data_IF_124890873884
#
_entry.id   IF_124890873884
#
_cell.length_a   1.000
_cell.length_b   1.000
_cell.length_c   1.000
_cell.angle_alpha   90.00
_cell.angle_beta   90.00
_cell.angle_gamma   90.00
#
_symmetry.space_group_name_H-M   'P 1'
#
loop_
_entity.id
_entity.type
_entity.pdbx_description
1 polymer ?
#
# COMPACT_ATOMS: atom_id res chain seq x y z
N UNK A 1 12.68 -8.15 16.12
CA UNK A 1 11.58 -8.56 15.21
C UNK A 1 12.03 -8.48 13.75
N UNK A 2 11.92 -9.19 12.75
CA UNK A 2 12.64 -8.91 11.37
C UNK A 2 11.53 -7.88 10.93
N UNK A 3 12.66 -6.96 10.81
CA UNK A 3 11.49 -6.07 9.46
C UNK A 3 11.57 -6.08 8.44
N UNK A 4 10.48 -6.79 7.57
CA UNK A 4 9.99 -7.54 6.48
C UNK A 4 10.41 -6.13 5.72
N UNK A 5 11.29 -5.56 4.70
CA UNK A 5 11.19 -4.74 3.56
C UNK A 5 10.35 -5.06 2.72
N UNK A 6 9.58 -4.31 2.10
CA UNK A 6 8.52 -4.52 0.79
C UNK A 6 9.13 -3.62 0.00
N UNK A 7 9.91 -4.16 -1.18
CA UNK A 7 9.66 -3.15 -2.41
C UNK A 7 8.92 -3.36 -3.70
N UNK A 8 8.31 -2.80 -4.10
CA UNK A 8 6.67 -2.67 -5.46
C UNK A 8 8.09 -1.95 -6.34
N UNK A 9 8.44 -2.90 -7.15
CA UNK A 9 8.91 -2.26 -8.85
C UNK A 9 8.20 -2.10 -9.23
N UNK A 10 7.34 -2.38 -10.13
CA UNK A 10 6.33 -2.14 -10.62
C UNK A 10 4.80 -2.15 -10.28
N UNK A 11 4.12 -1.39 -10.85
CA UNK A 11 2.81 -1.02 -10.41
C UNK A 11 1.77 -0.64 -11.64
N UNK A 12 0.57 -0.94 -11.87
CA UNK A 12 -0.12 -0.95 -12.96
C UNK A 12 -0.50 0.60 -13.16
N UNK A 13 0.06 1.29 -14.41
CA UNK A 13 -0.66 2.64 -13.90
C UNK A 13 -2.21 3.05 -13.66
N UNK A 14 -3.01 2.58 -13.80
CA UNK A 14 -4.46 2.96 -13.51
C UNK A 14 -4.47 2.86 -11.92
N UNK A 15 -4.02 1.44 -11.99
CA UNK A 15 -3.91 1.49 -10.14
C UNK A 15 -2.92 2.59 -9.52
N UNK A 16 -2.12 3.31 -10.28
CA UNK A 16 -1.15 4.22 -9.61
C UNK A 16 -1.72 5.24 -9.15
N UNK A 17 -2.91 5.96 -10.53
CA UNK A 17 -3.47 7.03 -10.14
C UNK A 17 -4.54 6.79 -9.23
N UNK A 18 -5.15 6.01 -9.15
CA UNK A 18 -6.24 5.55 -7.99
C UNK A 18 -5.72 5.81 -6.64
N UNK A 19 -4.09 5.07 -6.29
CA UNK A 19 -4.03 5.24 -5.43
C UNK A 19 -3.45 6.53 -4.83
N UNK A 20 -2.90 7.41 -6.05
CA UNK A 20 -2.63 9.05 -5.78
C UNK A 20 -3.99 9.49 -5.39
N UNK A 21 -4.77 9.50 -6.11
CA UNK A 21 -6.36 10.42 -5.76
C UNK A 21 -6.47 9.57 -4.19
N UNK A 22 -6.35 8.72 -4.10
CA UNK A 22 -7.09 7.96 -2.75
C UNK A 22 -6.57 8.80 -1.66
N UNK A 23 -4.56 8.66 -1.63
CA UNK A 23 -3.62 9.39 -0.94
C UNK A 23 -3.87 11.11 -0.55
N UNK A 24 -4.54 11.63 -1.71
CA UNK A 24 -4.40 12.96 -1.31
C UNK A 24 -5.98 13.31 -0.60
N UNK A 25 -7.05 12.56 -0.93
CA UNK A 25 -8.07 12.87 -0.19
C UNK A 25 -8.38 12.13 1.15
N UNK A 26 -7.41 11.67 1.52
CA UNK A 26 -7.02 11.33 3.10
C UNK A 26 -5.99 11.82 3.66
N UNK A 27 -5.18 13.08 2.93
CA UNK A 27 -4.01 13.48 3.38
C UNK A 27 -3.14 12.91 3.97
N UNK A 28 -3.15 11.62 3.05
CA UNK A 28 -1.54 10.66 3.79
C UNK A 28 -0.23 10.53 2.47
N UNK A 29 0.59 9.79 2.83
CA UNK A 29 1.59 9.79 1.67
C UNK A 29 1.46 8.52 1.32
N UNK A 30 1.69 7.96 0.01
CA UNK A 30 1.29 6.77 -0.87
C UNK A 30 2.27 5.44 0.15
N UNK A 31 3.74 6.07 0.77
CA UNK A 31 4.18 4.50 1.47
C UNK A 31 3.41 4.39 2.53
N UNK A 32 2.50 5.40 3.22
CA UNK A 32 1.56 4.71 4.60
C UNK A 32 0.12 3.97 3.90
N UNK A 33 -0.15 4.67 2.79
CA UNK A 33 -1.50 3.45 2.14
C UNK A 33 -1.08 2.22 1.79
N UNK A 34 0.75 1.80 1.26
CA UNK A 34 1.48 0.83 0.53
C UNK A 34 1.36 -0.26 1.94
N UNK A 35 1.55 0.31 3.22
CA UNK A 35 1.78 -0.08 4.56
C UNK A 35 0.21 -1.04 4.75
N UNK A 36 -0.83 0.11 5.01
CA UNK A 36 -1.95 -0.74 5.18
C UNK A 36 -2.13 -1.24 4.20
N UNK A 37 -2.03 -1.00 2.90
CA UNK A 37 -2.31 -2.39 1.97
C UNK A 37 -1.80 -3.59 2.36
N UNK A 38 -0.68 -4.06 3.13
CA UNK A 38 0.09 -5.00 2.83
C UNK A 38 -0.44 -5.20 3.82
N UNK A 39 -0.10 -4.89 5.07
CA UNK A 39 -1.52 -4.96 6.67
C UNK A 39 -3.00 -5.89 6.48
N UNK A 40 -3.74 -5.22 5.37
CA UNK A 40 -4.76 -5.58 5.26
C UNK A 40 -4.80 -6.91 3.93
N UNK A 41 -4.31 -7.42 3.92
CA UNK A 41 -3.42 -8.34 3.12
C UNK A 41 -2.55 -9.49 3.63
N UNK A 42 -2.33 -9.28 4.60
CA UNK A 42 -1.48 -10.05 5.81
C UNK A 42 -2.45 -10.93 6.68
N UNK A 43 -3.89 -9.71 7.01
CA UNK A 43 -4.60 -10.02 8.03
C UNK A 43 -5.42 -11.09 7.30
N UNK A 44 -5.50 -10.92 6.25
CA UNK A 44 -6.81 -11.99 4.68
C UNK A 44 -6.26 -13.15 5.12
N UNK A 45 -4.46 -13.18 4.98
CA UNK A 45 -3.85 -14.86 4.40
C UNK A 45 -3.50 -15.26 5.92
N UNK A 46 -3.98 -14.66 7.31
CA UNK A 46 -3.26 -15.62 8.23
C UNK A 46 -4.90 -15.17 9.02
N UNK A 47 -5.79 -15.53 8.59
CA UNK A 47 -7.19 -15.74 9.39
C UNK A 47 -7.81 -16.72 8.27
#
# INVERSE_FOLDING_TARGET
MAHKVVFIEKMDTALWQRVRIATIKRDITISVWMIEAIRVKLRKENG
#
